data_IF_331547299890
#
_entry.id   IF_331547299890
#
_cell.length_a   1.000
_cell.length_b   1.000
_cell.length_c   1.000
_cell.angle_alpha   90.00
_cell.angle_beta   90.00
_cell.angle_gamma   90.00
#
_symmetry.space_group_name_H-M   'P 1'
#
loop_
_entity.id
_entity.type
_entity.pdbx_description
1 polymer ?
#
# COMPACT_ATOMS: atom_id res chain seq x y z
N UNK A 1 -13.73 18.64 -2.97
CA UNK A 1 -12.78 18.89 -4.85
C UNK A 1 -14.05 18.84 -5.48
N UNK A 2 -13.67 19.29 -6.46
CA UNK A 2 -14.75 18.90 -7.97
C UNK A 2 -14.62 17.40 -8.36
N UNK A 3 -13.37 17.18 -8.02
CA UNK A 3 -13.65 15.23 -8.34
C UNK A 3 -13.14 14.08 -6.62
N UNK A 4 -14.62 13.59 -6.48
CA UNK A 4 -14.80 13.09 -5.52
C UNK A 4 -13.56 11.86 -5.29
N UNK A 5 -13.38 10.70 -6.70
CA UNK A 5 -12.35 9.92 -6.37
C UNK A 5 -10.87 10.80 -6.07
N UNK A 6 -10.07 11.78 -6.61
CA UNK A 6 -9.27 12.65 -6.38
C UNK A 6 -9.33 13.02 -4.88
N UNK A 7 -10.63 13.63 -4.34
CA UNK A 7 -9.81 14.28 -3.10
C UNK A 7 -9.92 13.43 -1.99
N UNK A 8 -10.73 11.79 -2.37
CA UNK A 8 -10.28 10.25 -1.39
C UNK A 8 -8.93 9.97 -1.87
N UNK A 9 -8.54 9.89 -3.05
CA UNK A 9 -7.01 9.67 -3.29
C UNK A 9 -5.92 10.57 -2.46
N UNK A 10 -6.26 12.00 -2.49
CA UNK A 10 -5.46 12.56 -1.52
C UNK A 10 -5.53 12.80 -0.39
N UNK A 11 -6.72 12.23 0.07
CA UNK A 11 -6.78 11.88 1.83
C UNK A 11 -6.04 10.71 2.47
N UNK A 12 -6.49 9.74 1.48
CA UNK A 12 -5.65 8.30 1.63
C UNK A 12 -3.83 8.91 2.33
N UNK A 13 -3.51 9.82 0.96
CA UNK A 13 -2.14 9.79 0.99
C UNK A 13 -1.73 11.21 1.89
N UNK A 14 -2.42 11.76 2.46
CA UNK A 14 -2.08 12.80 3.75
C UNK A 14 -2.25 11.51 4.85
N UNK A 15 -3.78 10.62 5.32
CA UNK A 15 -3.56 10.03 6.47
C UNK A 15 -2.81 8.76 6.58
N UNK A 16 -2.01 8.42 5.34
CA UNK A 16 -0.65 7.28 5.51
C UNK A 16 0.53 7.80 5.64
N UNK A 17 1.13 8.74 4.78
CA UNK A 17 2.34 9.56 5.03
C UNK A 17 1.90 9.85 6.81
N UNK A 18 1.38 9.97 7.04
CA UNK A 18 1.05 10.99 8.29
C UNK A 18 1.54 9.67 9.54
N UNK A 19 0.92 8.57 9.08
CA UNK A 19 0.84 7.10 9.94
C UNK A 19 2.31 6.86 9.69
N UNK A 20 2.93 6.52 8.68
CA UNK A 20 4.15 6.10 8.39
C UNK A 20 5.26 6.70 8.94
N UNK A 21 4.54 8.25 9.02
CA UNK A 21 5.93 9.17 10.24
C UNK A 21 5.76 9.03 11.30
N UNK A 22 4.65 8.80 11.88
CA UNK A 22 4.92 8.26 13.22
C UNK A 22 5.33 6.94 13.57
N UNK A 23 5.00 5.83 12.61
CA UNK A 23 5.67 4.62 12.81
C UNK A 23 6.72 4.69 12.57
N UNK A 24 7.83 5.08 11.85
CA UNK A 24 8.59 4.77 11.88
C UNK A 24 9.76 5.90 12.91
N UNK A 25 9.17 6.70 13.53
CA UNK A 25 9.78 7.80 14.41
C UNK A 25 9.48 7.02 16.02
N UNK A 26 8.63 5.87 15.73
CA UNK A 26 8.25 4.97 16.86
C UNK A 26 9.64 3.90 16.69
N UNK A 27 10.46 3.52 15.34
CA UNK A 27 11.48 2.76 15.38
C UNK A 27 10.85 1.61 15.03
N UNK A 28 9.85 1.34 13.76
CA UNK A 28 8.89 0.60 13.14
C UNK A 28 9.62 0.72 11.89
N UNK A 29 10.52 -0.33 11.04
CA UNK A 29 11.28 -0.28 10.21
C UNK A 29 10.42 -1.68 9.27
N UNK A 30 10.51 -1.03 8.01
CA UNK A 30 9.46 -2.07 7.10
C UNK A 30 9.88 -3.03 7.06
N UNK A 31 8.82 -4.42 7.10
CA UNK A 31 8.91 -5.42 6.65
C UNK A 31 7.77 -6.25 6.57
N UNK A 32 8.17 -8.17 6.44
CA UNK A 32 7.33 -8.92 6.05
C UNK A 32 6.34 -9.28 6.85
N UNK A 33 6.32 -8.88 8.56
CA UNK A 33 5.52 -9.32 9.35
C UNK A 33 5.48 -8.21 10.78
N UNK A 34 4.33 -8.53 11.31
CA UNK A 34 3.95 -7.34 12.66
C UNK A 34 4.11 -6.30 12.19
N UNK A 35 4.43 -5.56 12.80
CA UNK A 35 4.15 -3.88 12.68
C UNK A 35 4.98 -3.20 11.60
N UNK A 36 6.32 -4.21 11.25
CA UNK A 36 6.74 -3.43 10.04
C UNK A 36 5.90 -3.70 8.84
N UNK A 37 5.12 -4.76 8.79
CA UNK A 37 4.30 -5.19 7.19
C UNK A 37 3.28 -4.52 7.33
N UNK A 38 2.84 -3.80 8.63
CA UNK A 38 1.60 -2.53 8.50
C UNK A 38 2.02 -1.52 7.77
N UNK A 39 3.18 -0.76 8.19
CA UNK A 39 4.04 0.17 7.79
C UNK A 39 4.35 -0.08 6.53
N UNK A 40 4.74 -1.41 6.02
CA UNK A 40 4.42 -1.28 4.56
C UNK A 40 3.72 -1.01 3.38
N UNK A 41 2.89 -1.96 4.14
CA UNK A 41 1.45 -2.15 3.73
C UNK A 41 0.63 -0.25 3.16
N UNK A 42 0.45 0.26 4.21
CA UNK A 42 -0.01 1.83 4.05
C UNK A 42 0.88 2.60 3.52
N UNK A 43 2.39 2.72 3.66
CA UNK A 43 2.86 3.05 2.15
C UNK A 43 2.96 2.80 0.78
N UNK A 44 2.68 1.22 0.36
CA UNK A 44 2.55 0.97 -0.32
C UNK A 44 0.91 1.34 -1.24
N UNK A 45 0.13 1.43 0.14
CA UNK A 45 -1.11 1.78 -0.48
C UNK A 45 -0.81 3.69 -0.80
N UNK A 46 -0.63 4.21 -0.65
CA UNK A 46 -0.11 5.65 -0.21
C UNK A 46 0.63 5.80 -1.57
N UNK A 47 1.10 5.25 -2.38
CA UNK A 47 1.94 4.84 -3.55
C UNK A 47 1.23 4.57 -5.18
N UNK A 48 0.17 3.59 -4.62
CA UNK A 48 -1.13 3.50 -5.74
C UNK A 48 -1.80 4.59 -5.70
N UNK A 49 -2.26 5.36 -4.77
CA UNK A 49 -3.02 6.24 -4.76
C UNK A 49 -2.75 7.79 -5.40
N UNK A 50 -1.24 7.72 -5.06
CA UNK A 50 -0.31 8.70 -5.79
C UNK A 50 0.11 8.53 -7.41
N UNK A 51 0.08 7.43 -7.89
CA UNK A 51 0.01 6.87 -9.05
C UNK A 51 -1.75 7.12 -9.48
N UNK A 52 -2.82 6.74 -9.17
CA UNK A 52 -3.92 6.98 -9.74
C UNK A 52 -4.30 8.85 -9.65
N UNK A 53 -3.68 9.54 -9.60
CA UNK A 53 -3.68 10.80 -9.42
C UNK A 53 -2.38 11.41 -10.73
N UNK A 54 -1.57 10.54 -11.08
CA UNK A 54 -1.23 10.62 -12.52
C UNK A 54 0.42 10.71 -11.62
N UNK A 55 0.63 10.72 -10.55
CA UNK A 55 2.03 11.09 -9.83
C UNK A 55 3.12 9.94 -10.57
N UNK A 56 4.00 10.42 -11.15
CA UNK A 56 5.03 8.88 -11.36
C UNK A 56 6.20 9.21 -10.28
N UNK A 57 6.73 9.88 -9.78
CA UNK A 57 7.15 10.23 -9.59
C UNK A 57 7.84 10.07 -7.46
N UNK A 58 8.65 10.11 -6.71
CA UNK A 58 8.28 9.59 -5.26
C UNK A 58 7.89 11.17 -4.47
N UNK A 59 6.95 10.94 -3.97
CA UNK A 59 6.34 12.41 -2.91
C UNK A 59 6.21 12.08 -1.60
N UNK A 60 6.09 11.12 -1.03
CA UNK A 60 5.55 10.82 0.17
C UNK A 60 6.55 11.19 1.19
N UNK A 61 7.60 11.27 0.93
CA UNK A 61 9.20 11.85 1.33
C UNK A 61 8.55 13.22 2.00
N UNK A 62 7.69 13.69 0.81
CA UNK A 62 8.03 15.36 1.27
C UNK A 62 6.64 15.76 2.03
N UNK A 63 5.61 14.79 1.55
CA UNK A 63 4.26 14.59 2.75
C UNK A 63 4.51 14.76 4.21
N UNK A 64 5.22 13.27 4.26
CA UNK A 64 5.88 13.38 5.40
C UNK A 64 6.67 14.32 6.12
N UNK A 65 7.63 15.04 5.18
CA UNK A 65 7.64 16.77 6.14
C UNK A 65 6.76 17.48 6.07
N UNK A 66 6.21 17.78 5.47
CA UNK A 66 4.86 18.93 5.66
C UNK A 66 3.91 17.85 7.01
N UNK A 67 3.74 16.85 7.41
CA UNK A 67 3.34 16.47 8.66
C UNK A 67 4.16 16.21 10.24
N UNK A 68 5.00 16.28 9.74
CA UNK A 68 6.33 16.72 10.55
C UNK A 68 6.42 17.92 11.25
N UNK A 69 6.47 18.79 9.73
CA UNK A 69 6.61 20.83 10.13
C UNK A 69 4.62 20.82 11.11
N UNK A 70 3.82 20.18 10.79
CA UNK A 70 2.63 20.21 11.08
C UNK A 70 2.43 19.75 12.60
N UNK A 71 3.35 19.10 12.74
CA UNK A 71 2.91 18.12 13.78
C UNK A 71 4.09 17.86 15.06
N UNK A 72 5.55 18.24 14.72
CA UNK A 72 6.71 18.24 15.32
C UNK A 72 6.66 19.14 16.77
N UNK A 73 6.45 19.78 16.68
CA UNK A 73 6.14 20.66 18.57
C UNK A 73 4.80 20.26 19.45
N UNK A 74 4.10 19.37 18.93
CA UNK A 74 3.02 18.47 20.03
C UNK A 74 4.15 17.18 19.90
N UNK A 75 4.81 16.48 19.08
CA UNK A 75 5.86 15.23 18.87
C UNK A 75 7.08 15.54 18.33
N UNK A 76 7.60 16.07 19.32
CA UNK A 76 9.46 16.04 19.09
C UNK A 76 10.25 15.15 18.46
N UNK A 77 9.53 13.90 18.44
CA UNK A 77 10.15 12.47 18.18
C UNK A 77 10.06 12.76 16.83
N UNK A 78 8.94 13.12 16.27
CA UNK A 78 9.00 13.19 14.76
C UNK A 78 10.43 14.05 14.10
N UNK A 79 10.13 15.10 14.52
CA UNK A 79 11.76 16.23 14.36
C UNK A 79 13.22 15.59 14.59
N UNK A 80 13.49 14.57 15.67
CA UNK A 80 14.47 13.83 16.17
C UNK A 80 14.27 13.19 14.89
N UNK A 81 13.77 12.25 14.59
CA UNK A 81 13.92 11.48 13.83
C UNK A 81 13.74 11.64 11.82
N UNK A 82 13.41 12.77 11.78
CA UNK A 82 13.11 13.39 10.53
C UNK A 82 13.89 13.11 9.07
N UNK A 83 15.09 12.98 9.62
CA UNK A 83 16.10 12.35 8.56
C UNK A 83 15.55 10.80 8.19
N UNK A 84 15.59 10.03 8.81
CA UNK A 84 15.22 8.57 9.32
C UNK A 84 13.96 8.59 8.36
N UNK A 85 12.74 9.29 8.57
CA UNK A 85 11.54 9.11 8.19
C UNK A 85 11.60 9.62 7.03
N UNK A 86 12.24 10.48 6.63
CA UNK A 86 12.65 10.38 4.77
C UNK A 86 13.08 9.68 4.23
N UNK A 87 14.76 9.01 4.59
CA UNK A 87 15.29 7.99 4.40
C UNK A 87 14.59 7.08 3.85
N UNK A 88 13.67 6.41 4.81
CA UNK A 88 12.88 5.29 4.90
C UNK A 88 11.79 5.11 3.66
N UNK A 89 11.11 6.81 3.88
CA UNK A 89 9.98 6.59 3.22
C UNK A 89 10.88 6.43 1.72
N UNK A 90 11.34 7.84 1.11
CA UNK A 90 11.98 7.65 0.20
C UNK A 90 12.64 6.21 -0.52
N UNK A 91 13.00 5.42 -0.05
CA UNK A 91 13.45 3.98 -0.24
C UNK A 91 12.34 3.95 -0.82
N UNK A 92 11.82 3.43 0.21
CA UNK A 92 10.31 1.81 0.00
C UNK A 92 9.76 2.54 -1.07
N UNK A 93 9.40 4.48 -1.39
CA UNK A 93 8.58 4.75 -2.02
C UNK A 93 9.54 4.34 -3.60
N UNK A 94 10.71 4.24 -3.92
CA UNK A 94 11.27 4.22 -5.08
C UNK A 94 11.31 2.84 -5.58
N UNK A 95 11.59 2.03 -4.45
CA UNK A 95 11.86 0.76 -4.98
C UNK A 95 10.50 -0.15 -5.08
N UNK A 96 9.33 0.61 -4.72
CA UNK A 96 7.62 0.15 -5.08
C UNK A 96 7.12 0.66 -6.18
N UNK A 97 7.84 1.93 -6.54
CA UNK A 97 7.01 2.95 -7.80
C UNK A 97 7.57 1.73 -8.99
N UNK A 98 9.06 1.27 -8.74
CA UNK A 98 9.24 0.26 -10.08
C UNK A 98 8.63 -0.70 -10.27
N UNK A 99 7.73 -1.15 -9.56
CA UNK A 99 7.12 -2.38 -9.90
C UNK A 99 5.82 -2.49 -9.70
N UNK A 100 5.17 -1.29 -9.06
CA UNK A 100 3.96 -0.75 -9.08
C UNK A 100 2.96 -0.98 -10.32
N UNK A 101 3.47 -0.89 -11.33
CA UNK A 101 2.73 -0.70 -12.92
C UNK A 101 2.41 -2.60 -12.85
N UNK A 102 3.84 -2.74 -13.29
CA UNK A 102 3.83 -4.32 -13.45
C UNK A 102 2.81 -5.06 -12.21
N UNK A 103 2.54 -5.01 -10.91
CA UNK A 103 1.68 -5.08 -10.21
C UNK A 103 0.24 -4.63 -10.42
N UNK A 104 0.28 -3.87 -11.27
CA UNK A 104 -1.54 -3.27 -11.29
C UNK A 104 -2.02 -4.44 -12.44
N UNK A 105 -1.20 -3.89 -13.36
CA UNK A 105 -1.15 -4.46 -14.81
C UNK A 105 -1.96 -6.60 -14.38
N UNK A 106 -1.07 -6.94 -13.27
CA UNK A 106 -0.99 -8.58 -13.13
C UNK A 106 -2.73 -8.69 -11.93
N UNK A 107 -2.94 -7.68 -11.40
CA UNK A 107 -4.12 -7.85 -10.90
C UNK A 107 -5.05 -7.35 -12.15
N UNK A 108 -5.34 -6.51 -12.67
CA UNK A 108 -5.94 -6.35 -14.09
C UNK A 108 -6.36 -7.46 -14.87
N UNK A 109 -5.72 -8.07 -14.80
CA UNK A 109 -5.35 -9.58 -15.94
C UNK A 109 -6.23 -10.43 -14.71
N UNK A 110 -6.01 -10.84 -13.73
CA UNK A 110 -6.64 -11.58 -12.52
C UNK A 110 -8.07 -11.10 -12.85
N UNK A 111 -8.64 -10.17 -12.52
CA UNK A 111 -9.92 -9.57 -12.43
C UNK A 111 -11.13 -9.66 -14.19
N UNK A 112 -9.89 -9.63 -15.38
CA UNK A 112 -10.71 -9.42 -16.08
C UNK A 112 -10.62 -11.36 -16.54
N UNK A 113 -9.78 -12.16 -16.19
CA UNK A 113 -10.09 -13.67 -16.14
C UNK A 113 -11.09 -14.42 -14.92
N UNK A 114 -11.37 -13.66 -14.12
CA UNK A 114 -12.09 -13.60 -13.04
C UNK A 114 -13.88 -13.62 -13.51
N UNK A 115 -13.80 -12.25 -14.09
CA UNK A 115 -14.99 -11.76 -15.32
C UNK A 115 -15.24 -12.62 -16.28
N UNK A 116 -14.56 -13.05 -17.14
CA UNK A 116 -14.47 -14.24 -17.71
C UNK A 116 -15.15 -15.62 -17.80
N UNK A 117 -14.74 -16.03 -16.54
CA UNK A 117 -15.45 -16.92 -15.98
C UNK A 117 -16.65 -16.83 -14.88
N UNK A 118 -17.14 -15.15 -15.11
CA UNK A 118 -18.75 -15.12 -14.67
C UNK A 118 -18.73 -15.12 -13.27
N UNK A 119 -17.12 -15.11 -12.46
CA UNK A 119 -17.19 -14.65 -11.13
C UNK A 119 -16.97 -13.32 -10.86
N UNK A 120 -17.92 -13.22 -9.16
CA UNK A 120 -17.80 -11.72 -9.03
C UNK A 120 -16.81 -11.23 -8.22
N UNK A 121 -16.12 -11.94 -8.27
CA UNK A 121 -14.24 -12.19 -6.95
C UNK A 121 -13.40 -12.74 -7.85
N UNK A 122 -11.92 -12.24 -6.98
CA UNK A 122 -10.81 -12.98 -7.26
C UNK A 122 -10.38 -14.20 -5.97
N UNK A 123 -10.47 -14.80 -6.63
CA UNK A 123 -10.00 -16.20 -5.35
C UNK A 123 -9.03 -15.96 -4.41
N UNK A 124 -9.23 -16.40 -3.36
CA UNK A 124 -8.17 -16.16 -2.12
C UNK A 124 -6.89 -17.08 -2.77
N UNK A 125 -6.81 -17.96 -3.03
CA UNK A 125 -5.38 -18.70 -4.04
C UNK A 125 -4.89 -17.71 -5.10
N UNK A 126 -5.61 -17.01 -5.76
CA UNK A 126 -5.46 -15.90 -6.65
C UNK A 126 -4.54 -14.86 -6.05
N UNK A 127 -4.76 -13.75 -5.37
CA UNK A 127 -4.76 -13.01 -4.25
C UNK A 127 -3.84 -14.00 -3.49
N UNK A 128 -3.21 -14.86 -3.68
CA UNK A 128 -2.29 -15.21 -2.34
C UNK A 128 -0.72 -15.47 -3.34
N UNK A 129 -1.25 -16.13 -4.51
CA UNK A 129 -0.23 -15.80 -5.36
C UNK A 129 0.32 -14.21 -6.23
N UNK A 130 -0.70 -13.24 -6.14
CA UNK A 130 0.04 -11.87 -6.36
C UNK A 130 0.79 -11.67 -5.08
N UNK A 131 0.51 -11.73 -4.11
CA UNK A 131 0.98 -11.69 -2.87
C UNK A 131 2.68 -11.93 -2.95
N UNK A 132 2.24 -13.36 -2.92
CA UNK A 132 3.72 -14.29 -2.53
C UNK A 132 4.83 -14.15 -3.72
N UNK A 133 4.50 -14.34 -4.79
CA UNK A 133 5.18 -14.74 -5.97
C UNK A 133 5.32 -13.15 -6.60
N UNK A 134 4.84 -12.11 -6.17
CA UNK A 134 4.93 -11.09 -7.42
C UNK A 134 5.05 -9.59 -6.13
N UNK A 135 4.83 -10.03 -4.91
CA UNK A 135 4.90 -9.15 -3.64
C UNK A 135 3.88 -8.12 -3.58
N UNK A 136 2.96 -8.52 -4.35
CA UNK A 136 1.40 -6.89 -4.81
C UNK A 136 0.71 -7.37 -3.30
N UNK A 137 0.49 -6.15 -2.31
CA UNK A 137 -0.37 -6.35 -1.23
C UNK A 137 -1.96 -7.01 -1.49
N UNK A 138 -2.73 -7.44 -1.09
CA UNK A 138 -4.08 -7.89 -1.24
C UNK A 138 -4.85 -6.68 -0.97
N UNK A 139 -4.30 -5.70 -0.02
CA UNK A 139 -5.24 -4.44 -0.37
C UNK A 139 -5.03 -3.94 -1.49
N UNK A 140 -4.02 -3.87 -2.09
CA UNK A 140 -3.82 -3.15 -3.62
C UNK A 140 -5.21 -4.26 -4.72
N UNK A 141 -4.94 -5.26 -4.89
CA UNK A 141 -5.58 -6.12 -5.63
C UNK A 141 -7.31 -6.10 -4.80
N UNK A 142 -7.44 -5.37 -4.11
CA UNK A 142 -9.22 -5.18 -3.17
C UNK A 142 -9.20 -4.08 -4.11
N UNK A 143 -8.51 -2.59 -3.68
CA UNK A 143 -8.69 -1.69 -4.21
C UNK A 143 -8.85 -1.31 -5.85
N UNK A 144 -7.83 -2.53 -6.78
CA UNK A 144 -8.00 -2.60 -8.28
C UNK A 144 -9.82 -3.40 -8.38
N UNK A 145 -9.53 -4.41 -7.93
CA UNK A 145 -10.80 -5.33 -8.22
C UNK A 145 -12.22 -4.34 -7.54
N UNK A 146 -12.37 -3.67 -6.74
CA UNK A 146 -13.72 -2.86 -6.33
C UNK A 146 -13.70 -1.91 -7.47
N UNK A 147 -12.47 -1.35 -8.05
CA UNK A 147 -13.00 -0.20 -9.05
C UNK A 147 -13.45 -0.68 -10.83
N UNK A 148 -13.41 -2.57 -10.46
CA UNK A 148 -13.73 -3.26 -11.85
C UNK A 148 -15.21 -3.80 -11.23
N UNK A 149 -15.50 -3.28 -9.79
CA UNK A 149 -17.31 -3.94 -9.85
C UNK A 149 -16.61 -5.81 -9.19
N UNK A 150 -15.54 -5.72 -8.95
CA UNK A 150 -15.38 -7.35 -8.38
C UNK A 150 -15.01 -6.90 -7.02
N UNK A 151 -14.85 -8.19 -6.15
CA UNK A 151 -14.57 -8.44 -4.91
C UNK A 151 -12.90 -9.18 -4.75
N UNK A 152 -12.51 -9.79 -3.13
CA UNK A 152 -11.52 -10.39 -3.23
C UNK A 152 -12.16 -11.19 -2.10
N UNK A 153 -11.37 -12.61 -2.27
CA UNK A 153 -11.94 -13.57 -1.15
C UNK A 153 -10.48 -13.40 -0.51
N UNK A 154 -11.01 -12.45 0.45
CA UNK A 154 -9.96 -12.17 1.82
C UNK A 154 -9.50 -13.65 3.01
N UNK A 155 -10.92 -14.47 2.96
CA UNK A 155 -10.81 -15.52 4.17
C UNK A 155 -10.31 -16.78 3.52
N UNK A 156 -9.90 -17.15 1.97
CA UNK A 156 -9.24 -17.88 1.33
C UNK A 156 -8.07 -17.34 1.15
N UNK A 157 -7.82 -15.80 0.75
CA UNK A 157 -6.26 -15.36 1.06
C UNK A 157 -5.71 -15.83 2.50
N UNK A 158 -6.22 -15.29 3.57
CA UNK A 158 -5.76 -15.86 4.92
C UNK A 158 -5.52 -17.47 5.28
N UNK A 159 -6.75 -18.20 4.89
CA UNK A 159 -6.40 -19.41 4.49
C UNK A 159 -4.90 -20.37 4.19
N UNK A 160 -4.79 -19.79 3.07
CA UNK A 160 -3.12 -19.78 2.00
C UNK A 160 -2.08 -19.09 2.58
N UNK A 161 -2.10 -18.09 3.61
CA UNK A 161 -1.70 -17.50 4.90
C UNK A 161 -0.96 -18.40 5.57
N UNK A 162 -1.76 -18.84 6.13
CA UNK A 162 -1.41 -19.41 7.41
C UNK A 162 -1.00 -21.00 6.55
N UNK A 163 -1.28 -21.87 5.31
CA UNK A 163 -0.77 -22.75 5.12
C UNK A 163 0.82 -22.72 5.15
N UNK A 164 0.95 -21.60 4.44
CA UNK A 164 2.44 -20.86 4.14
C UNK A 164 2.90 -20.65 5.59
N UNK A 165 2.68 -20.16 6.31
CA UNK A 165 3.38 -20.46 7.78
C UNK A 165 3.49 -21.60 8.25
N UNK A 166 2.54 -22.42 7.98
CA UNK A 166 2.74 -23.65 8.87
C UNK A 166 4.12 -24.66 8.44
N UNK A 167 3.84 -24.45 6.46
CA UNK A 167 5.32 -24.52 5.31
C UNK A 167 6.56 -24.54 6.09
N UNK A 168 6.65 -23.10 7.16
CA UNK A 168 8.07 -22.42 6.65
C UNK A 168 8.65 -22.14 8.01
#
# INVERSE_FOLDING_TARGET
>A
GKDKAADRAVRIMAEHSRGIAFLIAAGVSPSNEGRGYVLRRILRRACFFGRKLGIEKPLLSEIAEVAIAKMGHIYPELVTNQNLIEEVVKMEEEKFISTLDAGINLVEKAVDEAASQGRSYIAGEEVFRLYDTYGFPSELTAEIARGKGLTVDLEGFEVEMEKQRQRA
#
